data_IF_413965212113
#
_entry.id   IF_413965212113
#
_cell.length_a   1.000
_cell.length_b   1.000
_cell.length_c   1.000
_cell.angle_alpha   90.00
_cell.angle_beta   90.00
_cell.angle_gamma   90.00
#
_symmetry.space_group_name_H-M   'P 1'
#
loop_
_entity.id
_entity.type
_entity.pdbx_description
1 polymer ?
#
# COMPACT_ATOMS: atom_id res chain seq x y z
N UNK A 1 5.31 -6.49 11.95
CA UNK A 1 3.80 -6.55 11.84
C UNK A 1 2.77 -6.07 13.71
N UNK A 2 2.16 -5.31 13.82
CA UNK A 2 1.56 -5.49 15.33
C UNK A 2 0.31 -6.44 15.65
N UNK A 3 -0.57 -6.71 14.22
CA UNK A 3 -2.10 -7.52 14.48
C UNK A 3 -1.47 -8.48 13.29
N UNK A 4 -1.93 -9.59 13.28
CA UNK A 4 -1.95 -10.62 12.40
C UNK A 4 -3.10 -10.78 11.43
N UNK A 5 -3.38 -11.34 10.38
CA UNK A 5 -4.43 -11.06 9.13
C UNK A 5 -5.60 -11.29 9.49
N UNK A 6 -5.73 -12.60 10.17
CA UNK A 6 -6.75 -13.24 11.18
C UNK A 6 -7.51 -11.75 11.85
N UNK A 7 -6.76 -11.40 12.73
CA UNK A 7 -7.40 -10.30 13.35
C UNK A 7 -7.51 -9.05 12.67
N UNK A 8 -6.71 -8.15 11.83
CA UNK A 8 -7.56 -7.79 10.69
C UNK A 8 -8.62 -7.52 10.35
N UNK A 9 -8.63 -8.95 9.47
CA UNK A 9 -10.04 -8.96 9.10
C UNK A 9 -11.36 -8.84 9.65
N UNK A 10 -11.00 -10.05 10.59
CA UNK A 10 -11.81 -9.89 11.94
C UNK A 10 -12.52 -8.38 12.01
N UNK A 11 -11.60 -7.64 12.74
CA UNK A 11 -11.99 -6.13 13.36
C UNK A 11 -12.06 -5.07 12.22
N UNK A 12 -12.15 -5.45 11.16
CA UNK A 12 -12.93 -4.69 9.81
C UNK A 12 -14.18 -4.93 9.14
N UNK A 13 -14.78 -6.46 9.67
CA UNK A 13 -15.82 -7.30 9.27
C UNK A 13 -16.72 -6.98 10.08
N UNK A 14 -16.37 -6.57 11.47
CA UNK A 14 -17.58 -6.06 12.41
C UNK A 14 -18.02 -4.31 12.21
N UNK A 15 -17.35 -3.76 11.29
CA UNK A 15 -17.93 -2.38 10.83
C UNK A 15 -18.36 -2.20 9.63
N UNK A 16 -17.65 -3.21 8.28
CA UNK A 16 -17.97 -3.08 7.48
C UNK A 16 -18.18 -4.40 6.57
N UNK A 17 -18.62 -4.59 6.08
CA UNK A 17 -19.24 -6.22 5.20
C UNK A 17 -18.21 -6.32 3.68
N UNK A 18 -17.33 -6.99 4.45
CA UNK A 18 -15.96 -7.38 3.15
C UNK A 18 -16.71 -8.55 1.84
N UNK A 19 -16.56 -8.73 1.12
CA UNK A 19 -16.73 -8.64 -0.48
C UNK A 19 -15.81 -9.37 -0.99
N UNK A 20 -16.09 -10.27 -1.85
CA UNK A 20 -14.85 -11.27 -2.78
C UNK A 20 -14.15 -10.05 -3.57
N UNK A 21 -12.88 -9.92 -3.80
CA UNK A 21 -12.16 -9.12 -4.68
C UNK A 21 -11.78 -7.88 -3.79
N UNK A 22 -12.01 -7.70 -2.35
CA UNK A 22 -11.77 -6.24 -1.65
C UNK A 22 -10.76 -6.39 -1.02
N UNK A 23 -9.66 -5.19 -1.18
CA UNK A 23 -8.10 -5.50 -0.80
C UNK A 23 -7.99 -4.87 0.76
N UNK A 24 -7.63 -5.46 1.33
CA UNK A 24 -6.78 -4.83 2.80
C UNK A 24 -5.46 -4.52 2.87
N UNK A 25 -4.99 -3.28 2.98
CA UNK A 25 -3.64 -2.93 3.14
C UNK A 25 -3.22 -3.26 4.51
N UNK A 26 -2.50 -3.86 5.32
CA UNK A 26 -1.89 -4.23 7.08
C UNK A 26 -0.96 -3.18 7.15
N UNK A 27 -0.54 -2.91 6.55
CA UNK A 27 0.15 -1.00 7.01
C UNK A 27 1.27 -1.40 6.30
N UNK A 28 2.53 -0.42 6.15
CA UNK A 28 3.87 -0.49 6.84
C UNK A 28 4.53 -0.70 7.70
N UNK A 29 6.11 -0.76 7.17
CA UNK A 29 7.26 -0.92 8.41
C UNK A 29 7.94 0.15 8.66
N UNK A 30 8.48 0.97 9.45
CA UNK A 30 9.72 1.34 9.14
C UNK A 30 9.07 3.12 9.21
N UNK A 31 9.88 4.20 8.81
CA UNK A 31 9.92 5.83 8.83
C UNK A 31 9.84 6.29 7.54
N UNK A 32 8.94 6.31 7.05
CA UNK A 32 8.67 7.19 5.53
C UNK A 32 9.69 8.23 5.15
N UNK A 33 9.98 8.13 4.03
CA UNK A 33 10.72 9.57 3.75
C UNK A 33 10.21 10.49 2.16
N UNK A 34 10.03 11.31 2.14
CA UNK A 34 9.72 11.98 0.85
C UNK A 34 9.96 11.49 -0.08
N UNK A 35 9.36 11.57 -0.72
CA UNK A 35 9.05 11.26 -2.84
C UNK A 35 9.33 12.28 -3.38
N UNK A 36 10.62 12.01 -4.34
CA UNK A 36 10.62 13.22 -5.03
C UNK A 36 10.49 13.12 -6.83
N UNK A 37 9.84 13.71 -7.69
CA UNK A 37 9.63 13.34 -8.86
C UNK A 37 11.40 12.88 -9.49
N UNK A 38 11.14 12.07 -10.34
CA UNK A 38 12.77 11.16 -10.73
C UNK A 38 12.70 10.15 -10.05
N UNK A 39 12.56 10.21 -8.37
CA UNK A 39 12.44 8.59 -7.90
C UNK A 39 11.92 7.85 -8.80
N UNK A 40 12.40 6.05 -8.05
CA UNK A 40 12.24 5.01 -8.58
C UNK A 40 11.87 4.30 -7.11
N UNK A 41 10.97 3.80 -6.86
CA UNK A 41 10.36 3.20 -5.69
C UNK A 41 9.76 1.92 -5.70
N UNK A 42 10.78 1.20 -5.26
CA UNK A 42 10.30 -0.36 -5.31
C UNK A 42 9.99 -0.73 -3.63
N UNK A 43 9.03 -1.78 -3.91
CA UNK A 43 8.37 -2.69 -2.73
C UNK A 43 8.17 -4.10 -3.10
N UNK A 44 9.30 -4.58 -2.29
CA UNK A 44 9.34 -5.97 -2.45
C UNK A 44 8.37 -7.01 -1.24
N UNK A 45 7.54 -7.61 -1.78
CA UNK A 45 7.17 -8.93 -0.78
C UNK A 45 7.92 -10.64 -1.18
N UNK A 46 8.66 -11.02 -0.10
CA UNK A 46 9.36 -12.37 -0.34
C UNK A 46 7.90 -13.27 -0.63
N UNK A 47 8.15 -14.10 -1.78
CA UNK A 47 6.90 -15.15 -2.24
C UNK A 47 6.08 -14.84 -3.18
N UNK A 48 5.96 -13.42 -3.06
CA UNK A 48 4.72 -12.96 -3.99
C UNK A 48 5.61 -11.80 -4.70
N UNK A 49 6.28 -11.32 -5.11
CA UNK A 49 6.82 -10.57 -6.29
C UNK A 49 7.54 -9.00 -5.53
N UNK A 50 7.87 -7.99 -6.43
CA UNK A 50 8.54 -6.64 -6.48
C UNK A 50 7.69 -5.96 -7.55
N UNK A 51 7.09 -4.87 -6.70
CA UNK A 51 6.52 -3.80 -7.71
C UNK A 51 7.71 -2.62 -7.41
N UNK A 52 7.43 -1.97 -8.91
CA UNK A 52 8.80 -0.88 -8.97
C UNK A 52 7.37 0.31 -10.01
N UNK A 53 7.78 1.25 -9.49
CA UNK A 53 7.09 2.97 -9.72
C UNK A 53 8.28 3.81 -10.00
N UNK A 54 7.89 4.51 -11.26
CA UNK A 54 8.90 5.45 -11.48
C UNK A 54 7.75 7.14 -10.97
N UNK A 55 8.08 7.71 -10.22
CA UNK A 55 7.83 8.84 -9.71
C UNK A 55 7.61 9.94 -10.64
N UNK A 56 7.00 10.37 -11.17
CA UNK A 56 6.68 11.55 -12.32
C UNK A 56 6.46 12.91 -11.22
N UNK A 57 7.22 14.45 -12.11
CA UNK A 57 5.90 15.52 -11.38
C UNK A 57 4.64 15.11 -11.40
N UNK A 58 3.89 16.14 -10.80
CA UNK A 58 2.17 16.00 -11.20
C UNK A 58 1.88 17.03 -12.44
N UNK A 59 1.21 16.47 -12.99
CA UNK A 59 0.90 17.29 -14.33
C UNK A 59 -0.13 18.42 -14.24
N UNK A 60 0.34 19.21 -14.48
CA UNK A 60 -1.03 20.50 -14.08
C UNK A 60 -1.81 20.36 -15.53
N UNK A 61 -2.66 19.67 -15.11
CA UNK A 61 -3.88 19.87 -16.24
C UNK A 61 -4.83 21.20 -16.61
N UNK A 62 -3.93 22.13 -15.75
CA UNK A 62 -4.71 23.32 -16.26
C UNK A 62 -4.11 24.50 -17.16
N UNK A 63 -3.20 23.99 -17.66
CA UNK A 63 -2.49 24.41 -19.11
C UNK A 63 -2.88 24.35 -19.99
#
# INVERSE_FOLDING_TARGET
MLFTFPEIVSCISQQVTLRPGDLVFSGATGVTIAIKPGDKVEVDIPGIGVLENNVELEFDSRR
#
